data_IF_894091190770
#
_entry.id   IF_894091190770
#
_cell.length_a   1.000
_cell.length_b   1.000
_cell.length_c   1.000
_cell.angle_alpha   90.00
_cell.angle_beta   90.00
_cell.angle_gamma   90.00
#
_symmetry.space_group_name_H-M   'P 1'
#
loop_
_entity.id
_entity.type
_entity.pdbx_description
1 polymer ?
#
# COMPACT_ATOMS: atom_id res chain seq x y z
N UNK A 1 7.00 -14.33 11.96
CA UNK A 1 7.42 -12.56 11.51
C UNK A 1 7.06 -12.31 10.33
N UNK A 2 5.83 -11.48 10.47
CA UNK A 2 4.58 -10.90 9.23
C UNK A 2 5.37 -9.87 8.43
N UNK A 3 5.43 -10.71 7.29
CA UNK A 3 6.25 -9.37 6.25
C UNK A 3 5.23 -8.30 5.70
N UNK A 4 6.07 -6.88 5.63
CA UNK A 4 4.89 -5.96 5.25
C UNK A 4 3.93 -5.75 4.08
N UNK A 5 4.72 -6.38 2.94
CA UNK A 5 3.84 -6.96 1.61
C UNK A 5 2.81 -7.63 2.21
N UNK A 6 3.12 -8.88 3.15
CA UNK A 6 1.55 -9.70 3.35
C UNK A 6 0.89 -9.14 3.98
N UNK A 7 1.12 -8.38 4.82
CA UNK A 7 0.14 -7.38 5.38
C UNK A 7 -0.82 -6.60 4.83
N UNK A 8 0.12 -6.10 3.45
CA UNK A 8 -0.61 -4.99 2.79
C UNK A 8 -1.07 -6.19 2.01
N UNK A 9 -1.14 -7.05 1.17
CA UNK A 9 -2.29 -7.74 0.70
C UNK A 9 -3.54 -7.94 1.56
N UNK A 10 -3.38 -8.49 2.61
CA UNK A 10 -4.26 -8.83 3.90
C UNK A 10 -5.39 -7.32 3.71
N UNK A 11 -4.78 -6.34 4.03
CA UNK A 11 -5.44 -5.28 3.74
C UNK A 11 -6.10 -4.93 2.51
N UNK A 12 -5.53 -5.28 1.49
CA UNK A 12 -5.89 -4.89 0.18
C UNK A 12 -6.80 -5.82 -0.13
N UNK A 13 -7.11 -7.06 0.03
CA UNK A 13 -7.68 -8.15 -0.02
C UNK A 13 -9.22 -7.64 0.11
N UNK A 14 -9.12 -6.96 1.64
CA UNK A 14 -10.65 -6.80 2.61
C UNK A 14 -11.42 -5.18 1.83
N UNK A 15 -10.41 -4.37 1.18
CA UNK A 15 -11.15 -3.53 1.12
C UNK A 15 -11.89 -3.43 -0.43
N UNK A 16 -13.29 -3.39 -0.25
CA UNK A 16 -14.22 -2.89 -1.36
C UNK A 16 -13.39 -2.60 -2.51
N UNK A 17 -14.29 -2.90 -3.89
CA UNK A 17 -13.25 -2.82 -5.24
C UNK A 17 -13.49 -0.63 -5.32
N UNK A 18 -14.34 -0.42 -4.88
CA UNK A 18 -14.28 1.61 -5.23
C UNK A 18 -13.20 2.22 -4.38
N UNK A 19 -13.22 1.63 -3.40
CA UNK A 19 -11.73 2.12 -2.15
C UNK A 19 -10.76 2.00 -2.86
N UNK A 20 -10.61 1.07 -3.36
CA UNK A 20 -9.29 0.49 -4.46
C UNK A 20 -8.85 1.86 -5.37
N UNK A 21 -9.67 2.62 -5.27
CA UNK A 21 -9.61 3.86 -6.47
C UNK A 21 -8.73 5.31 -5.75
N UNK A 22 -9.52 5.17 -4.45
CA UNK A 22 -9.40 6.39 -3.72
C UNK A 22 -7.85 6.41 -3.16
N UNK A 23 -7.45 7.66 -3.16
CA UNK A 23 -5.76 8.57 -2.30
C UNK A 23 -6.19 7.47 -1.44
N UNK A 24 -4.63 6.75 -0.90
CA UNK A 24 -4.36 6.55 0.28
C UNK A 24 -3.18 7.49 0.50
N UNK A 25 -2.22 7.43 0.05
CA UNK A 25 -0.94 8.22 0.11
C UNK A 25 -0.33 9.63 -0.69
N UNK A 26 0.65 9.95 -0.34
CA UNK A 26 1.12 11.28 -1.11
C UNK A 26 2.34 10.67 -1.09
N UNK A 27 3.27 10.12 -2.52
CA UNK A 27 4.24 9.73 -2.22
C UNK A 27 5.06 10.66 -3.38
N UNK A 28 5.93 11.20 -2.63
CA UNK A 28 7.01 12.14 -3.39
C UNK A 28 6.49 13.36 -3.97
N UNK A 29 4.67 13.59 -3.72
CA UNK A 29 4.24 15.22 -3.86
C UNK A 29 3.16 14.61 -4.96
N UNK A 30 3.13 13.07 -5.56
CA UNK A 30 2.00 12.49 -6.04
C UNK A 30 1.20 11.93 -5.48
N UNK A 31 -0.32 12.04 -5.60
CA UNK A 31 -1.21 11.15 -5.15
C UNK A 31 -1.48 9.52 -5.63
N UNK A 32 -1.43 8.93 -4.22
CA UNK A 32 -1.16 7.44 -4.80
C UNK A 32 -2.33 6.90 -4.40
N UNK A 33 -2.99 5.72 -5.36
CA UNK A 33 -4.04 5.22 -5.00
C UNK A 33 -3.67 3.67 -4.34
N UNK A 34 -4.76 2.87 -3.67
CA UNK A 34 -4.19 1.50 -3.55
C UNK A 34 -3.99 0.64 -4.64
N UNK A 35 -4.74 0.50 -5.91
CA UNK A 35 -4.68 0.00 -6.86
C UNK A 35 -2.71 0.29 -7.33
N UNK A 36 -2.31 1.56 -7.45
CA UNK A 36 -1.02 2.06 -8.03
C UNK A 36 0.04 1.50 -6.71
N UNK A 37 -0.67 1.23 -5.76
CA UNK A 37 0.66 0.54 -4.39
C UNK A 37 0.68 -1.09 -4.87
N UNK A 38 -0.13 -1.28 -5.20
CA UNK A 38 -0.30 -2.77 -5.77
C UNK A 38 0.63 -3.50 -6.59
N UNK A 39 0.26 -2.43 -7.43
CA UNK A 39 1.09 -2.47 -9.09
C UNK A 39 2.54 -2.14 -8.58
N UNK A 40 3.41 -1.56 -7.72
CA UNK A 40 4.43 -1.28 -7.60
C UNK A 40 5.20 -2.40 -6.31
N UNK A 41 3.85 -2.90 -5.69
CA UNK A 41 4.29 -4.47 -4.92
C UNK A 41 4.70 -5.33 -5.63
N UNK A 42 3.51 -5.36 -6.50
CA UNK A 42 4.27 -6.76 -7.31
C UNK A 42 5.47 -6.54 -8.00
N UNK A 43 5.63 -5.15 -8.16
CA UNK A 43 6.92 -5.13 -8.97
C UNK A 43 7.98 -4.99 -8.34
N UNK A 44 8.08 -4.82 -6.93
CA UNK A 44 8.91 -4.50 -5.90
C UNK A 44 9.48 -3.14 -5.93
N UNK A 45 9.19 -2.50 -6.28
CA UNK A 45 10.10 -1.65 -6.84
C UNK A 45 10.06 -0.82 -5.37
N UNK A 46 11.46 0.62 -5.96
CA UNK A 46 11.78 1.35 -4.50
C UNK A 46 10.55 2.08 -4.23
N UNK A 47 9.78 2.30 -4.89
CA UNK A 47 8.32 3.43 -4.38
C UNK A 47 7.33 2.38 -3.93
N UNK A 48 7.46 1.27 -3.76
CA UNK A 48 6.68 0.07 -2.96
C UNK A 48 7.55 -0.18 -1.89
N UNK A 49 8.60 0.00 -1.38
CA UNK A 49 9.70 0.54 -0.06
C UNK A 49 8.93 0.97 0.68
N UNK A 50 9.16 2.76 0.00
CA UNK A 50 8.73 3.76 0.78
C UNK A 50 7.11 3.77 0.91
N UNK A 51 6.53 3.13 0.39
CA UNK A 51 4.59 2.91 0.35
C UNK A 51 4.43 1.94 1.60
N UNK A 52 5.15 0.65 1.53
CA UNK A 52 4.73 -0.21 3.03
C UNK A 52 5.21 0.40 3.85
N UNK A 53 6.37 1.11 4.48
CA UNK A 53 6.92 1.79 5.32
C UNK A 53 5.92 3.06 6.07
N UNK A 54 5.39 3.77 4.90
CA UNK A 54 4.65 4.83 5.22
C UNK A 54 2.67 3.92 5.84
N UNK A 55 2.63 2.92 5.31
CA UNK A 55 1.21 2.29 5.65
C UNK A 55 1.55 1.93 7.26
N UNK A 56 2.39 1.19 7.22
CA UNK A 56 3.10 0.68 8.55
C UNK A 56 3.17 1.68 10.04
N UNK A 57 3.63 2.36 9.51
CA UNK A 57 3.83 3.72 10.47
C UNK A 57 2.77 4.65 10.11
N UNK A 58 1.62 4.71 9.93
CA UNK A 58 0.27 4.80 9.52
C UNK A 58 -0.63 3.80 10.52
N UNK A 59 0.09 2.92 10.19
CA UNK A 59 -1.00 1.89 10.97
C UNK A 59 -2.40 1.42 10.13
N UNK A 60 -2.19 1.32 8.95
CA UNK A 60 -3.59 1.42 7.65
C UNK A 60 -3.26 -0.35 7.19
N UNK A 61 -2.28 -0.67 7.86
CA UNK A 61 -1.29 -2.35 7.15
C UNK A 61 -0.57 -3.31 8.52
N UNK A 62 -1.43 -4.54 9.07
CA UNK A 62 -0.77 -4.68 10.31
C UNK A 62 0.47 -5.93 9.98
N UNK A 63 1.14 -6.20 10.59
CA UNK A 63 1.81 -7.13 10.76
C UNK A 63 1.71 -8.17 10.76
#
# INVERSE_FOLDING_TARGET
MVDLKSGFYKTFANLPLGVRDGIVLVIDGQPTTWNVIKLEVDTDSKTSKKALKLLDELRLIKK
#
